data_IF_350845349922
#
_entry.id   IF_350845349922
#
_cell.length_a   1.000
_cell.length_b   1.000
_cell.length_c   1.000
_cell.angle_alpha   90.00
_cell.angle_beta   90.00
_cell.angle_gamma   90.00
#
_symmetry.space_group_name_H-M   'P 1'
#
loop_
_entity.id
_entity.type
_entity.pdbx_description
1 polymer ?
#
# COMPACT_ATOMS: atom_id res chain seq x y z
N UNK A 1 16.44 -43.45 7.48
CA UNK A 1 16.83 -41.72 6.96
C UNK A 1 16.13 -41.15 6.57
N UNK A 2 14.73 -41.54 5.94
CA UNK A 2 13.87 -40.87 5.33
C UNK A 2 13.45 -39.39 6.70
N UNK A 3 13.38 -39.62 7.60
CA UNK A 3 12.57 -38.59 8.42
C UNK A 3 13.32 -37.51 8.23
N UNK A 4 14.81 -37.09 7.80
CA UNK A 4 15.48 -35.69 8.18
C UNK A 4 15.07 -34.99 6.81
N UNK A 5 14.62 -35.33 5.95
CA UNK A 5 14.31 -35.01 4.23
C UNK A 5 13.14 -34.04 4.75
N UNK A 6 11.62 -34.76 5.40
CA UNK A 6 10.63 -33.94 5.07
C UNK A 6 10.77 -32.99 6.28
N UNK A 7 11.56 -32.75 7.44
CA UNK A 7 11.62 -31.82 8.63
C UNK A 7 11.99 -30.20 7.52
N UNK A 8 12.99 -30.85 7.03
CA UNK A 8 14.11 -29.77 6.57
C UNK A 8 13.21 -29.10 5.16
N UNK A 9 12.47 -29.56 4.15
CA UNK A 9 11.78 -29.28 3.28
C UNK A 9 10.43 -28.47 4.65
N UNK A 10 10.15 -28.60 5.22
CA UNK A 10 8.89 -28.20 5.98
C UNK A 10 9.49 -27.00 6.62
N UNK A 11 10.36 -27.09 7.51
CA UNK A 11 11.14 -26.09 7.92
C UNK A 11 11.64 -24.81 6.91
N UNK A 12 11.85 -25.74 5.42
CA UNK A 12 12.47 -24.11 4.40
C UNK A 12 11.02 -23.22 4.04
N UNK A 13 9.98 -24.33 3.92
CA UNK A 13 8.77 -23.56 3.45
C UNK A 13 8.22 -22.57 4.56
N UNK A 14 8.38 -22.55 5.84
CA UNK A 14 7.64 -22.41 6.53
C UNK A 14 9.06 -20.33 6.39
N UNK A 15 10.32 -21.13 6.30
CA UNK A 15 10.95 -19.79 6.64
C UNK A 15 10.72 -19.04 5.27
N UNK A 16 10.36 -19.23 3.87
CA UNK A 16 10.25 -18.86 3.06
C UNK A 16 8.39 -17.96 3.23
N UNK A 17 7.30 -18.44 4.12
CA UNK A 17 6.34 -17.89 4.40
C UNK A 17 6.13 -17.00 5.34
N UNK A 18 7.04 -16.65 6.19
CA UNK A 18 7.31 -15.73 6.93
C UNK A 18 8.55 -14.42 6.54
N UNK A 19 9.26 -14.93 5.67
CA UNK A 19 10.40 -13.72 5.21
C UNK A 19 9.34 -13.49 3.74
N UNK A 20 8.06 -13.69 3.50
CA UNK A 20 7.23 -12.79 2.36
C UNK A 20 6.07 -12.18 3.65
N UNK A 21 5.40 -12.86 4.06
CA UNK A 21 4.68 -12.06 5.27
C UNK A 21 5.37 -10.59 6.23
N UNK A 22 6.80 -10.77 6.10
CA UNK A 22 7.09 -9.69 6.60
C UNK A 22 7.82 -8.88 5.74
N UNK A 23 7.80 -9.23 4.40
CA UNK A 23 7.47 -7.86 3.41
C UNK A 23 6.60 -7.36 3.21
N UNK A 24 5.32 -8.22 2.96
CA UNK A 24 3.92 -7.69 2.78
C UNK A 24 3.44 -6.50 3.77
N UNK A 25 3.54 -6.93 5.30
CA UNK A 25 3.31 -6.42 6.50
C UNK A 25 4.18 -4.17 6.18
N UNK A 26 5.64 -4.83 5.27
CA UNK A 26 6.51 -3.75 5.66
C UNK A 26 5.75 -2.80 4.24
N UNK A 27 5.15 -3.44 3.41
CA UNK A 27 4.47 -2.97 2.34
C UNK A 27 3.57 -1.96 2.80
N UNK A 28 2.53 -2.95 3.79
CA UNK A 28 1.23 -2.24 3.55
C UNK A 28 1.38 -0.83 4.80
N UNK A 29 3.09 -1.01 5.28
CA UNK A 29 3.11 -0.14 6.38
C UNK A 29 3.82 1.31 5.56
N UNK A 30 4.13 0.94 4.74
CA UNK A 30 4.56 2.03 3.90
C UNK A 30 3.66 2.65 3.05
N UNK A 31 2.47 1.52 2.56
CA UNK A 31 1.27 2.63 1.95
C UNK A 31 0.79 3.29 2.86
N UNK A 32 0.30 2.59 4.22
CA UNK A 32 -0.03 3.75 5.28
C UNK A 32 0.70 4.90 5.62
N UNK A 33 1.83 4.68 5.67
CA UNK A 33 2.77 6.25 5.93
C UNK A 33 2.30 7.28 4.63
N UNK A 34 2.45 6.70 3.36
CA UNK A 34 2.37 7.62 1.99
C UNK A 34 1.04 8.13 2.43
N UNK A 35 -0.55 7.23 2.36
CA UNK A 35 -1.67 7.63 2.71
C UNK A 35 -1.89 8.70 3.90
N UNK A 36 -0.85 8.74 5.32
CA UNK A 36 -0.94 9.18 5.97
C UNK A 36 -0.88 10.82 5.81
N UNK A 37 0.24 10.80 5.20
CA UNK A 37 0.83 11.70 4.54
C UNK A 37 0.93 12.50 3.02
N UNK A 38 -0.06 11.78 2.39
CA UNK A 38 -0.78 12.58 1.20
C UNK A 38 -2.25 13.22 2.07
N UNK A 39 -2.95 12.60 3.18
CA UNK A 39 -3.97 12.74 3.62
C UNK A 39 -3.90 14.27 4.39
N UNK A 40 -2.80 13.80 5.07
CA UNK A 40 -2.49 15.47 5.78
C UNK A 40 -2.10 16.82 4.91
N UNK A 41 -0.60 16.25 3.89
CA UNK A 41 -0.17 17.57 3.30
C UNK A 41 -1.07 17.77 1.99
N UNK A 42 -1.80 16.88 1.27
CA UNK A 42 -3.16 16.86 0.75
C UNK A 42 -4.26 18.61 1.53
N UNK A 43 -4.79 18.14 2.84
CA UNK A 43 -5.09 19.12 3.50
C UNK A 43 -5.25 20.45 3.63
N UNK A 44 -3.16 20.50 4.05
CA UNK A 44 -2.92 21.83 4.18
C UNK A 44 -2.54 22.55 3.01
N UNK A 45 -2.27 21.95 1.64
CA UNK A 45 -1.81 22.74 0.58
C UNK A 45 -3.07 23.06 -0.01
N UNK A 46 -4.22 22.39 0.16
CA UNK A 46 -5.56 22.31 -0.41
C UNK A 46 -6.22 24.11 -0.52
N UNK A 47 -5.68 23.88 1.09
CA UNK A 47 -6.83 25.10 1.78
C UNK A 47 -6.60 26.30 1.15
N UNK A 48 -5.20 26.75 0.39
CA UNK A 48 -4.36 27.73 0.62
C UNK A 48 -4.63 28.15 -1.16
N UNK A 49 -4.91 27.24 -1.67
CA UNK A 49 -5.21 27.18 -3.05
C UNK A 49 -6.48 27.85 -3.58
N UNK A 50 -7.62 26.64 -3.44
CA UNK A 50 -8.76 26.45 -3.67
C UNK A 50 -10.03 27.67 -2.71
N UNK A 51 -9.55 28.10 -1.95
CA UNK A 51 -9.84 28.95 -0.89
C UNK A 51 -11.19 30.25 -2.13
N UNK A 52 -10.59 30.26 -3.21
CA UNK A 52 -11.61 31.37 -4.30
C UNK A 52 -12.59 31.08 -5.16
N UNK A 53 -12.62 29.25 -5.14
CA UNK A 53 -13.45 28.94 -6.29
C UNK A 53 -14.34 27.61 -5.93
N UNK A 54 -15.68 28.22 -5.45
CA UNK A 54 -16.66 27.51 -4.77
C UNK A 54 -18.18 26.68 -5.79
N UNK A 55 -17.91 25.55 -5.81
CA UNK A 55 -18.79 24.94 -6.93
C UNK A 55 -20.16 24.83 -6.03
N UNK A 56 -20.99 25.99 -6.90
CA UNK A 56 -22.23 26.23 -5.86
C UNK A 56 -22.00 26.79 -4.17
N UNK A 57 -22.28 25.93 -3.70
CA UNK A 57 -23.05 26.42 -1.70
C UNK A 57 -21.78 25.70 -0.64
N UNK A 58 -20.71 25.05 -1.70
CA UNK A 58 -19.55 24.04 -1.44
C UNK A 58 -18.46 24.48 -1.79
N UNK A 59 -17.42 24.84 -0.76
CA UNK A 59 -15.73 25.05 -1.13
C UNK A 59 -15.65 24.50 -2.03
N UNK A 60 -14.65 23.97 -3.02
CA UNK A 60 -13.96 22.75 -4.10
C UNK A 60 -13.07 22.23 -3.07
N UNK A 61 -12.37 23.27 -2.32
CA UNK A 61 -11.67 22.43 -1.80
C UNK A 61 -12.16 21.20 -0.29
N UNK A 62 -13.19 21.63 0.10
CA UNK A 62 -13.98 20.60 0.64
C UNK A 62 -14.31 19.22 0.05
N UNK A 63 -14.82 19.51 -0.84
CA UNK A 63 -14.45 17.62 -1.72
C UNK A 63 -13.49 17.44 -2.53
N UNK A 64 -12.59 18.18 -2.92
CA UNK A 64 -11.16 17.13 -2.69
C UNK A 64 -10.78 16.99 -1.74
N UNK A 65 -10.85 17.66 -0.30
CA UNK A 65 -10.65 17.14 1.05
C UNK A 65 -11.62 15.70 1.02
N UNK A 66 -12.29 15.65 1.00
CA UNK A 66 -13.92 14.07 1.20
C UNK A 66 -13.12 13.09 0.06
N UNK A 67 -12.93 13.38 -0.88
CA UNK A 67 -12.42 12.69 -2.58
C UNK A 67 -11.42 12.43 -2.47
N UNK A 68 -10.29 12.97 -1.86
CA UNK A 68 -9.13 12.80 -1.75
C UNK A 68 -8.33 11.75 -1.60
N UNK A 69 -8.89 10.81 0.09
CA UNK A 69 -8.72 9.81 0.62
C UNK A 69 -9.00 8.73 0.06
N UNK A 70 -10.42 8.41 -0.57
CA UNK A 70 -10.57 7.64 -0.94
C UNK A 70 -10.17 7.13 -2.50
N UNK A 71 -9.62 8.56 -3.33
CA UNK A 71 -8.51 8.15 -4.65
C UNK A 71 -7.38 7.93 -4.03
N UNK A 72 -6.70 8.24 -3.06
CA UNK A 72 -5.39 8.00 -2.78
C UNK A 72 -5.57 6.76 -2.37
N UNK A 73 -6.31 5.97 -2.02
CA UNK A 73 -6.24 4.57 -1.29
C UNK A 73 -6.69 3.93 -2.74
N UNK A 74 -7.09 4.19 -3.80
CA UNK A 74 -7.57 3.49 -4.67
C UNK A 74 -5.88 3.10 -5.77
N UNK A 75 -5.38 4.34 -5.67
CA UNK A 75 -4.32 4.75 -6.27
C UNK A 75 -3.15 3.38 -5.48
N UNK A 76 -3.26 3.87 -4.11
CA UNK A 76 -1.94 3.06 -3.12
C UNK A 76 -2.43 1.14 -3.48
N UNK A 77 -3.79 0.95 -3.49
CA UNK A 77 -3.70 -0.65 -3.94
C UNK A 77 -3.29 -0.96 -5.34
N UNK A 78 -3.55 0.03 -6.39
CA UNK A 78 -2.85 -0.36 -7.91
C UNK A 78 -1.16 -0.54 -7.51
N UNK A 79 -0.23 0.49 -6.57
CA UNK A 79 0.56 0.94 -6.32
C UNK A 79 1.67 -0.89 -5.84
N UNK A 80 0.78 -1.07 -4.48
CA UNK A 80 0.62 -2.15 -4.00
C UNK A 80 0.38 -3.84 -5.43
N UNK A 81 -0.61 -3.64 -5.84
CA UNK A 81 -0.08 -4.76 -6.58
C UNK A 81 0.74 -4.98 -7.79
N UNK A 82 1.29 -3.87 -8.50
CA UNK A 82 2.63 -3.82 -8.94
C UNK A 82 3.86 -4.19 -8.14
N UNK A 83 3.43 -3.93 -7.21
CA UNK A 83 5.04 -3.64 -6.34
C UNK A 83 4.87 -4.99 -6.31
N UNK A 84 3.83 -5.66 -5.48
CA UNK A 84 3.97 -7.06 -5.71
C UNK A 84 4.15 -8.06 -6.16
N UNK A 85 3.25 -7.67 -7.48
CA UNK A 85 3.85 -8.41 -8.87
C UNK A 85 5.12 -8.36 -9.12
N UNK A 86 5.81 -7.82 -8.87
CA UNK A 86 7.33 -7.80 -8.80
C UNK A 86 8.17 -8.18 -7.87
N UNK A 87 7.37 -7.90 -6.49
CA UNK A 87 7.88 -8.87 -5.57
C UNK A 87 8.27 -10.45 -5.76
N UNK A 88 7.10 -11.48 -6.18
CA UNK A 88 6.60 -12.65 -6.84
C UNK A 88 7.78 -12.66 -8.03
N UNK A 89 7.58 -12.01 -8.86
CA UNK A 89 9.00 -12.28 -10.30
C UNK A 89 9.97 -12.35 -9.77
N UNK A 90 10.33 -10.94 -8.32
CA UNK A 90 11.62 -11.49 -8.10
C UNK A 90 12.20 -12.45 -7.36
N UNK A 91 11.12 -13.48 -6.48
CA UNK A 91 10.90 -14.33 -5.52
C UNK A 91 11.01 -15.95 -5.98
N UNK A 92 10.40 -16.02 -7.77
CA UNK A 92 10.90 -16.77 -9.10
C UNK A 92 9.75 -17.75 -7.91
N UNK A 93 8.65 -17.92 -7.44
CA UNK A 93 7.52 -18.69 -7.14
C UNK A 93 7.12 -19.32 -8.06
N UNK A 94 8.10 -19.65 -9.34
CA UNK A 94 7.26 -20.78 -9.90
C UNK A 94 7.20 -21.78 -9.01
N UNK A 95 5.92 -22.43 -9.16
CA UNK A 95 6.14 -24.04 -8.49
C UNK A 95 6.63 -24.56 -10.10
#
# INVERSE_FOLDING_TARGET
MASTRKVAVVEGGEEMAVAYWKANIRLIGILLGIWFFVSFIAGYLMAGIFNNISLGQVPLSFWIVQQGAIMTFVVLIFVYAVVMDRYDQRFNVHE
#
